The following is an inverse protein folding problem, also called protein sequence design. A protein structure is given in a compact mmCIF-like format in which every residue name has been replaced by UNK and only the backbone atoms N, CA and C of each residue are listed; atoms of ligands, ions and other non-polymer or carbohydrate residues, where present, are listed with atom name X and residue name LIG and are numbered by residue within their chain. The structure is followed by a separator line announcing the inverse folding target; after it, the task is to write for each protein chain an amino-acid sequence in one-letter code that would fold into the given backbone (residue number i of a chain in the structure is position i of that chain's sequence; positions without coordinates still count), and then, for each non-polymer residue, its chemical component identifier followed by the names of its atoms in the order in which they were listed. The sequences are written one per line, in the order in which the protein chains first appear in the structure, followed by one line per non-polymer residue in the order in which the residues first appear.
data_IF_517049679663
#
_entry.id   IF_517049679663
#
_cell.length_a   1.000
_cell.length_b   1.000
_cell.length_c   1.000
_cell.angle_alpha   90.00
_cell.angle_beta   90.00
_cell.angle_gamma   90.00
#
_symmetry.space_group_name_H-M   'P 1'
#
loop_
_entity.id
_entity.type
_entity.pdbx_description
1 polymer ?
#
# COMPACT_ATOMS: atom_id res chain seq x y z
N UNK A 1 -3.22 -16.07 -1.76
CA UNK A 1 -1.94 -16.95 -1.32
C UNK A 1 -1.31 -17.35 -2.49
N UNK A 2 -1.95 -17.96 -3.31
CA UNK A 2 -1.17 -18.99 -4.31
C UNK A 2 0.27 -18.07 -5.20
N UNK A 3 -0.03 -16.50 -5.43
CA UNK A 3 0.93 -15.97 -5.86
C UNK A 3 2.27 -15.60 -5.22
N UNK A 4 2.02 -15.14 -3.57
CA UNK A 4 2.99 -15.32 -2.53
C UNK A 4 3.37 -16.76 -2.26
N UNK A 5 2.97 -18.32 -2.61
CA UNK A 5 3.30 -19.37 -2.50
C UNK A 5 4.51 -19.60 -3.42
N UNK A 6 4.20 -19.56 -4.86
CA UNK A 6 4.86 -19.44 -5.97
C UNK A 6 6.55 -18.95 -5.69
N UNK A 7 6.08 -17.48 -5.13
CA UNK A 7 7.36 -16.73 -4.78
C UNK A 7 8.20 -17.15 -3.68
N UNK A 8 7.58 -17.74 -2.68
CA UNK A 8 8.28 -18.29 -1.69
C UNK A 8 8.95 -19.92 -2.27
N UNK A 9 8.45 -21.05 -2.53
CA UNK A 9 9.14 -21.99 -3.36
C UNK A 9 10.12 -21.63 -4.03
N UNK A 10 10.29 -20.23 -4.87
CA UNK A 10 11.08 -20.53 -6.03
C UNK A 10 12.63 -19.64 -4.95
N UNK A 11 12.22 -19.14 -4.23
CA UNK A 11 13.00 -18.47 -2.81
C UNK A 11 13.54 -18.79 -2.58
N UNK A 12 12.67 -20.35 -1.62
CA UNK A 12 13.17 -21.10 -0.86
C UNK A 12 14.55 -22.03 -1.92
N UNK A 13 13.74 -22.51 -3.10
CA UNK A 13 14.70 -23.67 -3.74
C UNK A 13 16.35 -22.88 -3.96
N UNK A 14 16.03 -21.34 -4.58
CA UNK A 14 17.59 -20.81 -5.01
C UNK A 14 18.12 -20.51 -3.65
N UNK A 15 17.71 -20.32 -2.38
CA UNK A 15 18.21 -20.11 -1.32
C UNK A 15 19.14 -21.62 -0.74
N UNK A 16 19.09 -22.66 -1.05
CA UNK A 16 18.95 -23.81 -0.64
C UNK A 16 20.02 -24.40 -1.86
N UNK A 17 19.87 -23.87 -2.88
CA UNK A 17 21.20 -23.95 -4.13
C UNK A 17 22.24 -23.20 -4.03
N UNK A 18 22.29 -22.00 -2.93
CA UNK A 18 23.24 -21.45 -3.62
C UNK A 18 24.36 -21.52 -2.69
N UNK A 19 25.53 -20.93 -3.48
CA UNK A 19 26.97 -21.12 -2.96
C UNK A 19 27.50 -20.01 -2.39
N UNK A 20 28.41 -19.80 -1.39
CA UNK A 20 28.88 -18.63 -0.55
C UNK A 20 30.16 -17.54 -1.52
N UNK A 21 30.34 -18.56 -2.30
CA UNK A 21 31.49 -17.90 -3.41
C UNK A 21 30.76 -16.68 -4.51
N UNK A 22 29.14 -17.10 -4.60
CA UNK A 22 29.06 -16.66 -5.74
C UNK A 22 28.27 -14.97 -5.67
N UNK A 23 28.76 -14.26 -4.23
CA UNK A 23 28.49 -12.60 -3.80
C UNK A 23 30.02 -12.11 -2.78
N UNK A 24 30.57 -12.66 -2.28
CA UNK A 24 32.01 -12.02 -1.87
C UNK A 24 33.13 -12.94 -2.16
N UNK A 25 33.99 -12.25 -3.42
CA UNK A 25 34.75 -12.42 -3.47
C UNK A 25 35.84 -13.04 -1.94
N UNK A 26 37.30 -12.96 -1.90
CA UNK A 26 37.85 -13.01 -0.83
C UNK A 26 37.97 -11.80 0.31
N UNK A 27 37.72 -10.64 -0.42
CA UNK A 27 37.30 -9.45 0.56
C UNK A 27 35.88 -8.76 0.02
N UNK A 28 35.28 -8.59 1.09
CA UNK A 28 33.50 -7.94 0.12
C UNK A 28 33.73 -6.52 0.49
N UNK A 29 33.74 -6.18 -1.35
CA UNK A 29 34.04 -4.81 -1.03
C UNK A 29 32.57 -4.05 -1.36
N UNK A 30 32.39 -3.66 0.66
CA UNK A 30 31.58 -2.42 0.67
C UNK A 30 31.26 -1.25 0.48
N UNK A 31 30.58 -0.79 -0.23
CA UNK A 31 30.56 0.98 -0.89
C UNK A 31 29.19 1.03 -1.00
N UNK A 32 28.82 2.76 -0.97
CA UNK A 32 27.63 3.02 -1.07
C UNK A 32 27.46 4.54 -1.41
N UNK A 33 26.82 5.26 -2.73
CA UNK A 33 27.14 6.49 -3.38
C UNK A 33 25.37 6.65 -3.40
N UNK A 34 25.09 7.78 -2.88
CA UNK A 34 23.55 8.85 -2.76
C UNK A 34 23.79 9.60 -3.22
N UNK A 35 22.79 9.82 -4.44
CA UNK A 35 22.70 11.61 -4.48
C UNK A 35 21.34 12.23 -4.67
N UNK A 36 21.05 13.34 -4.68
CA UNK A 36 19.49 14.00 -3.84
C UNK A 36 19.92 15.23 -5.26
N UNK A 37 18.93 14.89 -6.13
CA UNK A 37 18.36 16.29 -7.17
C UNK A 37 17.41 16.25 -7.72
N UNK A 38 17.25 17.33 -8.50
CA UNK A 38 16.46 18.13 -8.92
C UNK A 38 16.41 17.68 -10.45
N UNK A 39 16.09 16.51 -10.76
CA UNK A 39 15.95 16.46 -12.10
C UNK A 39 15.62 17.26 -13.06
N UNK A 40 14.73 18.70 -12.98
CA UNK A 40 14.30 19.01 -13.60
C UNK A 40 15.57 19.94 -14.61
N UNK A 41 16.69 20.25 -13.42
CA UNK A 41 17.39 21.18 -13.89
C UNK A 41 18.26 21.01 -14.82
N UNK A 42 18.79 19.90 -14.93
CA UNK A 42 19.70 19.30 -16.06
C UNK A 42 19.53 19.10 -16.98
N UNK A 43 20.54 19.34 -18.01
CA UNK A 43 20.25 19.05 -19.14
C UNK A 43 21.79 17.82 -19.66
N UNK A 44 21.39 16.56 -20.14
CA UNK A 44 22.62 15.70 -20.05
C UNK A 44 22.48 14.43 -21.53
N UNK A 45 23.14 14.03 -21.92
CA UNK A 45 23.46 13.42 -23.23
C UNK A 45 22.70 12.48 -22.91
N UNK A 46 22.45 11.48 -24.35
CA UNK A 46 21.78 10.47 -24.51
C UNK A 46 22.42 9.25 -23.96
N UNK A 47 22.05 8.28 -23.39
CA UNK A 47 22.80 6.78 -22.75
C UNK A 47 22.62 5.86 -23.96
N UNK A 48 21.95 6.44 -24.93
CA UNK A 48 21.84 5.29 -25.86
C UNK A 48 22.32 5.72 -27.04
N UNK A 49 23.62 5.11 -27.16
CA UNK A 49 24.87 4.85 -27.98
C UNK A 49 24.43 3.65 -28.77
N UNK A 50 23.14 3.94 -30.07
CA UNK A 50 23.18 2.23 -30.91
C UNK A 50 21.73 2.87 -31.72
N UNK A 51 21.08 3.72 -31.32
CA UNK A 51 19.74 4.11 -31.77
C UNK A 51 19.96 5.40 -32.60
N UNK A 52 20.94 6.16 -32.95
CA UNK A 52 21.50 7.03 -33.40
C UNK A 52 22.08 6.44 -34.56
N UNK A 53 21.32 5.99 -35.81
CA UNK A 53 21.48 5.81 -37.25
C UNK A 53 20.92 7.18 -37.88
N UNK A 54 22.20 7.37 -38.16
CA UNK A 54 22.01 8.76 -39.31
C UNK A 54 20.94 9.94 -38.71
N UNK A 55 21.44 10.86 -37.82
CA UNK A 55 21.80 12.10 -37.75
C UNK A 55 23.07 12.78 -37.48
N UNK A 56 23.84 13.96 -38.19
CA UNK A 56 24.74 14.20 -38.81
C UNK A 56 25.97 14.65 -37.52
N UNK A 57 27.15 14.10 -37.57
CA UNK A 57 27.92 13.96 -36.97
C UNK A 57 28.40 15.69 -35.96
N UNK A 58 27.11 16.02 -35.88
CA UNK A 58 27.28 16.83 -34.64
C UNK A 58 26.80 16.13 -33.69
N UNK A 59 27.50 16.76 -32.39
CA UNK A 59 27.39 16.02 -30.93
C UNK A 59 25.27 16.28 -30.61
N UNK A 60 25.06 15.11 -30.16
CA UNK A 60 23.58 14.96 -30.42
C UNK A 60 22.93 15.87 -29.31
N UNK A 61 22.27 16.39 -29.37
CA UNK A 61 21.38 17.54 -28.29
C UNK A 61 21.36 17.05 -27.14
N UNK A 62 21.36 18.06 -26.38
CA UNK A 62 21.30 17.86 -24.83
C UNK A 62 19.71 17.45 -24.49
N UNK A 63 19.73 16.02 -23.41
CA UNK A 63 18.11 15.93 -23.13
C UNK A 63 17.72 16.61 -22.06
N UNK A 64 16.79 16.79 -21.78
CA UNK A 64 15.98 17.19 -20.61
C UNK A 64 14.71 16.47 -20.40
N UNK A 65 14.90 16.48 -19.34
CA UNK A 65 13.65 16.10 -18.55
C UNK A 65 12.33 16.82 -18.49
N UNK A 66 10.97 17.00 -18.15
CA UNK A 66 9.60 17.72 -18.24
C UNK A 66 9.49 17.88 -17.13
N UNK A 67 9.03 19.31 -16.53
CA UNK A 67 8.23 19.26 -15.44
C UNK A 67 7.57 18.04 -14.54
N UNK A 68 7.02 17.90 -13.36
CA UNK A 68 5.82 16.30 -13.02
C UNK A 68 4.52 16.60 -13.64
N UNK A 69 4.41 15.73 -15.16
CA UNK A 69 2.56 15.78 -15.04
C UNK A 69 2.68 14.18 -15.26
N UNK A 70 1.14 14.14 -14.62
CA UNK A 70 0.04 13.15 -14.97
C UNK A 70 -0.71 13.43 -16.07
N UNK A 71 -0.83 12.18 -17.07
CA UNK A 71 -1.51 12.22 -18.18
C UNK A 71 -3.15 10.84 -17.82
N UNK A 72 -3.45 11.62 -18.95
CA UNK A 72 -4.63 10.85 -18.96
C UNK A 72 -4.91 9.36 -18.67
N UNK A 73 -3.31 8.87 -19.53
CA UNK A 73 -3.51 7.09 -19.16
C UNK A 73 -3.37 6.94 -17.78
N UNK A 74 -2.78 7.58 -17.16
CA UNK A 74 -2.88 7.54 -15.53
C UNK A 74 -4.18 7.74 -14.79
N UNK A 75 -5.44 8.09 -15.13
CA UNK A 75 -6.50 8.63 -13.99
C UNK A 75 -7.15 7.60 -14.74
N UNK A 76 -7.42 6.58 -15.82
CA UNK A 76 -7.85 5.17 -16.14
C UNK A 76 -7.69 4.16 -15.49
N UNK A 77 -6.43 4.36 -14.41
CA UNK A 77 -6.06 3.19 -14.20
C UNK A 77 -5.89 1.76 -14.54
N UNK A 78 -5.88 0.58 -14.19
CA UNK A 78 -5.21 -0.16 -14.49
C UNK A 78 -6.18 -1.84 -14.38
N UNK A 79 -6.26 -2.78 -14.74
CA UNK A 79 -6.58 -3.49 -14.26
C UNK A 79 -6.62 -4.48 -13.13
N UNK A 80 -5.74 -3.84 -12.27
CA UNK A 80 -5.66 -4.37 -11.00
C UNK A 80 -5.88 -2.66 -10.02
N UNK A 81 -6.82 -2.04 -10.35
CA UNK A 81 -7.10 -0.89 -9.59
C UNK A 81 -7.99 -0.09 -10.82
N UNK A 82 -8.90 -0.14 -11.25
CA UNK A 82 -9.52 0.80 -12.29
C UNK A 82 -9.78 2.36 -11.72
N UNK A 83 -9.68 3.10 -12.91
CA UNK A 83 -10.47 4.45 -12.83
C UNK A 83 -11.57 4.64 -11.90
N UNK A 84 -11.83 5.83 -11.60
CA UNK A 84 -13.30 5.89 -10.39
C UNK A 84 -14.03 5.96 -11.94
N UNK A 85 -13.78 6.49 -12.91
CA UNK A 85 -14.74 7.10 -13.96
C UNK A 85 -14.35 6.69 -15.49
N UNK A 86 -15.15 6.55 -16.31
CA UNK A 86 -15.18 6.03 -17.27
C UNK A 86 -14.78 6.50 -18.61
N UNK A 87 -14.84 8.10 -18.11
CA UNK A 87 -14.15 9.10 -18.75
C UNK A 87 -12.79 8.68 -18.43
N UNK A 88 -12.38 8.27 -17.79
CA UNK A 88 -10.40 7.86 -18.38
C UNK A 88 -10.61 6.27 -18.10
N UNK A 89 -9.80 6.56 -19.89
CA UNK A 89 -9.52 5.21 -20.21
C UNK A 89 -8.10 5.07 -20.58
N UNK A 90 -7.52 3.55 -20.41
CA UNK A 90 -6.33 3.43 -20.97
C UNK A 90 -6.23 3.73 -22.60
N UNK A 91 -4.69 4.44 -22.81
CA UNK A 91 -4.56 4.48 -24.07
C UNK A 91 -5.20 5.44 -24.88
N UNK A 92 -5.85 6.48 -23.94
CA UNK A 92 -6.75 7.91 -24.69
C UNK A 92 -5.81 8.96 -24.78
N UNK A 93 -5.62 9.50 -26.36
CA UNK A 93 -4.86 10.09 -26.43
C UNK A 93 -5.92 11.74 -26.70
N UNK A 94 -7.27 11.72 -26.74
CA UNK A 94 -8.08 13.00 -26.56
C UNK A 94 -8.14 13.38 -25.18
N UNK A 95 -7.70 14.56 -25.31
CA UNK A 95 -8.51 15.37 -23.57
C UNK A 95 -10.11 15.37 -24.27
N UNK A 96 -10.47 15.58 -22.69
CA UNK A 96 -12.00 16.48 -22.45
C UNK A 96 -12.09 17.61 -21.92
N UNK A 97 -12.82 18.62 -22.44
CA UNK A 97 -12.75 19.69 -22.39
C UNK A 97 -13.10 20.16 -20.50
N UNK A 98 -14.26 19.11 -19.52
CA UNK A 98 -14.77 19.77 -18.96
C UNK A 98 -13.14 19.15 -17.90
N UNK A 99 -12.31 18.08 -18.10
CA UNK A 99 -11.16 17.84 -16.90
C UNK A 99 -10.12 18.66 -17.44
N UNK A 100 -9.42 19.61 -18.51
CA UNK A 100 -8.59 20.37 -18.63
C UNK A 100 -9.45 21.37 -18.12
N UNK A 101 -10.44 21.83 -18.17
CA UNK A 101 -11.01 23.16 -17.60
C UNK A 101 -10.59 23.38 -15.75
N UNK A 102 -10.73 21.58 -15.15
CA UNK A 102 -10.71 21.65 -13.85
C UNK A 102 -8.96 21.36 -13.47
N UNK A 103 -8.45 20.67 -14.37
CA UNK A 103 -7.15 20.78 -14.40
C UNK A 103 -6.45 21.86 -14.22
N UNK A 104 -7.08 22.96 -15.04
CA UNK A 104 -6.31 24.26 -15.36
C UNK A 104 -6.70 25.21 -14.11
N UNK A 105 -7.33 25.34 -13.18
CA UNK A 105 -7.89 26.17 -12.08
C UNK A 105 -6.86 25.39 -11.36
N UNK A 106 -6.27 24.25 -11.21
CA UNK A 106 -5.62 23.79 -9.80
C UNK A 106 -4.18 24.06 -10.50
N UNK A 107 -3.85 24.29 -11.62
CA UNK A 107 -2.43 23.84 -12.22
C UNK A 107 -1.90 24.23 -14.15
N UNK A 108 -2.38 25.04 -14.32
CA UNK A 108 -2.18 25.72 -15.87
C UNK A 108 -0.91 25.06 -16.56
N UNK A 109 -1.58 24.16 -18.38
CA UNK A 109 -1.02 23.42 -18.83
C UNK A 109 -0.60 24.53 -19.92
N UNK A 110 0.50 24.92 -20.18
CA UNK A 110 1.33 25.73 -20.85
C UNK A 110 1.33 24.79 -22.26
N UNK A 111 1.84 25.64 -23.61
CA UNK A 111 1.87 24.83 -24.36
C UNK A 111 3.41 24.39 -24.45
N UNK A 112 4.23 24.45 -24.05
CA UNK A 112 5.62 24.19 -23.55
C UNK A 112 5.85 23.12 -22.16
N UNK A 113 4.39 23.07 -21.57
CA UNK A 113 4.56 21.81 -20.77
C UNK A 113 4.11 20.45 -21.39
N UNK A 114 2.98 20.53 -22.66
CA UNK A 114 2.62 19.79 -23.40
C UNK A 114 3.61 19.38 -24.63
N UNK A 115 4.65 20.49 -25.00
CA UNK A 115 5.24 19.90 -25.68
C UNK A 115 6.35 19.29 -25.53
N UNK A 116 7.05 19.57 -24.21
CA UNK A 116 8.04 18.97 -23.32
C UNK A 116 7.74 17.40 -23.22
N UNK A 117 6.49 17.31 -22.75
CA UNK A 117 5.59 15.74 -22.52
C UNK A 117 4.87 14.89 -23.68
N UNK A 118 5.41 15.84 -25.18
CA UNK A 118 5.12 15.11 -26.62
C UNK A 118 4.00 14.32 -26.42
N UNK A 119 3.65 12.79 -26.82
CA UNK A 119 2.50 12.29 -26.78
C UNK A 119 1.61 12.16 -25.84
N UNK A 120 2.16 12.59 -24.78
CA UNK A 120 1.27 12.50 -23.34
C UNK A 120 0.38 13.47 -23.13
N UNK A 121 -0.98 13.48 -23.16
CA UNK A 121 -2.00 14.57 -23.02
C UNK A 121 -2.05 14.34 -20.96
N UNK A 122 -1.67 16.04 -20.94
CA UNK A 122 -1.50 16.14 -19.37
C UNK A 122 -3.36 16.01 -18.96
N UNK A 123 -2.88 15.43 -17.67
CA UNK A 123 -4.16 15.77 -17.06
C UNK A 123 -4.39 16.23 -15.66
N UNK A 124 -2.62 16.45 -15.28
CA UNK A 124 -2.60 16.69 -14.07
C UNK A 124 -0.95 17.59 -14.43
N UNK A 125 -1.24 19.05 -13.86
CA UNK A 125 -0.02 19.37 -14.24
C UNK A 125 0.82 19.43 -12.45
N UNK A 126 1.07 18.65 -12.37
CA UNK A 126 0.97 17.65 -11.08
C UNK A 126 2.79 18.97 -10.34
N UNK A 127 3.55 19.19 -10.92
CA UNK A 127 4.79 19.93 -10.78
C UNK A 127 4.44 21.55 -10.45
N UNK A 128 3.49 22.29 -11.02
CA UNK A 128 2.63 23.23 -10.73
C UNK A 128 2.05 23.91 -9.71
N UNK A 129 1.37 22.19 -9.26
CA UNK A 129 0.48 22.26 -7.76
C UNK A 129 1.13 22.82 -6.56
N UNK A 130 0.08 23.79 -5.87
CA UNK A 130 1.38 23.60 -4.54
C UNK A 130 0.03 23.48 -3.49
N UNK A 131 0.17 22.88 -2.25
CA UNK A 131 -0.93 23.01 -1.79
C UNK A 131 -0.29 23.77 -0.11
N UNK A 132 -0.73 25.02 0.12
CA UNK A 132 0.10 25.55 1.51
C UNK A 132 1.23 25.78 1.95
N UNK A 133 2.09 26.38 0.01
CA UNK A 133 3.65 26.26 0.01
C UNK A 133 4.37 24.50 0.31
N UNK A 134 3.46 24.14 -0.34
CA UNK A 134 3.89 21.96 -0.47
C UNK A 134 3.92 22.15 -1.98
N UNK A 135 4.85 21.62 -2.50
CA UNK A 135 4.53 21.49 -4.27
C UNK A 135 4.10 19.76 -4.16
N UNK A 136 2.94 19.45 -4.78
CA UNK A 136 2.33 18.27 -4.64
C UNK A 136 2.98 16.80 -5.28
N UNK A 137 4.21 17.40 -5.97
CA UNK A 137 5.64 16.53 -6.40
C UNK A 137 6.44 17.28 -6.34
N UNK A 138 7.91 16.51 -5.90
CA UNK A 138 8.90 16.84 -5.91
C UNK A 138 9.30 16.76 -7.23
N UNK A 139 10.31 17.60 -7.23
CA UNK A 139 11.56 17.34 -8.26
C UNK A 139 12.81 17.21 -8.19
N UNK A 140 13.06 16.90 -6.54
CA UNK A 140 14.35 16.73 -5.81
C UNK A 140 13.96 14.95 -5.86
N UNK A 141 14.37 14.59 -6.39
CA UNK A 141 14.85 12.49 -6.62
C UNK A 141 15.96 11.97 -6.15
N UNK A 142 15.76 11.26 -4.85
CA UNK A 142 16.57 10.46 -3.88
C UNK A 142 17.41 9.62 -4.97
N UNK A 143 18.48 8.83 -5.35
CA UNK A 143 19.15 7.70 -5.93
C UNK A 143 20.09 7.29 -4.88
N UNK A 144 20.17 5.77 -5.01
CA UNK A 144 21.36 5.23 -4.28
C UNK A 144 21.65 4.19 -5.07
N UNK A 145 23.09 3.83 -5.16
CA UNK A 145 23.60 2.42 -5.25
C UNK A 145 24.43 1.69 -4.60
N UNK A 146 24.13 0.52 -3.94
CA UNK A 146 25.12 0.02 -2.74
C UNK A 146 25.58 -1.14 -3.28
N UNK A 147 26.86 -1.25 -3.07
CA UNK A 147 27.86 -2.37 -3.68
C UNK A 147 28.03 -3.37 -2.40
N UNK A 148 27.63 -4.94 -2.34
CA UNK A 148 28.63 -6.18 -1.50
C UNK A 148 29.21 -6.91 -2.43
N UNK A 149 30.14 -6.75 -2.22
CA UNK A 149 31.04 -7.75 -3.18
C UNK A 149 30.98 -7.29 -4.73
N UNK A 150 30.15 -8.22 -5.24
CA UNK A 150 29.83 -8.71 -6.77
C UNK A 150 28.73 -8.06 -7.22
N UNK A 151 27.61 -7.72 -6.00
CA UNK A 151 26.39 -7.12 -6.30
C UNK A 151 26.21 -5.84 -6.00
N UNK A 152 25.31 -5.22 -7.04
CA UNK A 152 25.13 -3.82 -6.70
C UNK A 152 23.44 -3.56 -6.74
N UNK A 153 23.06 -3.34 -5.49
CA UNK A 153 21.60 -2.75 -5.98
C UNK A 153 21.32 -1.34 -6.10
N UNK A 154 20.45 -1.07 -7.18
CA UNK A 154 20.41 0.52 -7.32
C UNK A 154 18.63 0.37 -6.78
N UNK A 155 18.84 1.39 -5.71
CA UNK A 155 17.32 1.68 -5.21
C UNK A 155 16.98 3.07 -5.72
N UNK A 156 15.70 2.77 -6.12
CA UNK A 156 14.83 3.69 -7.19
C UNK A 156 13.63 4.03 -6.76
N UNK A 157 13.35 5.28 -6.94
CA UNK A 157 12.26 5.48 -6.05
C UNK A 157 11.12 6.00 -7.07
N UNK A 158 10.88 4.73 -7.85
CA UNK A 158 9.88 4.41 -9.11
C UNK A 158 10.26 3.01 -9.14
N UNK A 159 8.92 2.77 -9.87
CA UNK A 159 8.46 1.52 -10.17
C UNK A 159 9.20 1.68 -12.25
N UNK A 160 9.90 0.65 -12.04
CA UNK A 160 9.96 0.20 -13.76
C UNK A 160 9.81 -0.46 -14.32
N UNK A 161 9.04 -0.22 -15.40
CA UNK A 161 8.84 -1.19 -16.31
C UNK A 161 9.37 -2.42 -16.81
N UNK A 162 9.24 -3.65 -17.45
CA UNK A 162 9.97 -4.68 -17.34
C UNK A 162 11.37 -4.03 -18.40
N UNK A 163 11.08 -3.43 -19.33
CA UNK A 163 11.60 -3.08 -20.55
C UNK A 163 12.56 -1.47 -20.00
N UNK A 164 12.32 -0.88 -19.39
CA UNK A 164 12.90 0.24 -18.98
C UNK A 164 13.71 -0.25 -17.32
N UNK A 165 13.60 -1.29 -17.09
CA UNK A 165 14.63 -1.92 -16.03
C UNK A 165 15.73 -2.95 -16.58
N UNK A 166 15.74 -3.60 -18.06
CA UNK A 166 16.16 -4.91 -18.38
C UNK A 166 17.22 -3.19 -19.39
N UNK A 167 16.79 -2.52 -19.54
CA UNK A 167 17.48 -1.52 -20.42
C UNK A 167 18.71 -0.55 -19.69
N UNK A 168 17.97 -0.56 -18.34
CA UNK A 168 18.79 0.19 -17.42
C UNK A 168 19.63 -1.00 -16.53
N UNK A 169 20.02 -1.71 -16.13
CA UNK A 169 20.18 -3.25 -16.12
C UNK A 169 21.48 -3.25 -16.94
N UNK A 170 21.48 -3.20 -18.31
CA UNK A 170 22.53 -3.24 -19.37
C UNK A 170 23.17 -1.89 -19.32
N UNK A 171 22.84 -0.39 -19.05
CA UNK A 171 23.53 0.16 -19.28
C UNK A 171 24.43 0.52 -17.99
N UNK A 172 23.93 0.15 -17.33
CA UNK A 172 25.03 0.24 -15.96
C UNK A 172 25.78 -1.06 -16.07
N UNK A 173 25.70 -1.95 -15.99
CA UNK A 173 26.69 -2.91 -16.30
C UNK A 173 27.41 -2.80 -17.46
N UNK A 174 27.72 -1.38 -18.18
CA UNK A 174 28.39 -1.41 -19.79
C UNK A 174 29.48 0.08 -18.86
N UNK A 175 29.35 0.71 -17.79
CA UNK A 175 30.11 1.63 -16.66
C UNK A 175 32.01 0.81 -16.54
N UNK A 176 32.09 1.80 -17.31
CA UNK A 176 33.98 1.93 -16.57
C UNK A 176 33.93 1.13 -15.48
N UNK A 177 35.33 -0.26 -15.57
CA UNK A 177 35.24 -0.75 -14.15
C UNK A 177 34.26 -1.32 -13.86
N UNK A 178 33.18 -2.01 -14.53
CA UNK A 178 31.96 -2.98 -14.05
C UNK A 178 32.93 -3.99 -14.10
N UNK A 179 32.41 -5.06 -12.81
CA UNK A 179 33.05 -6.05 -12.87
C UNK A 179 32.53 -7.20 -14.11
N UNK A 180 33.35 -8.14 -14.27
CA UNK A 180 32.54 -9.20 -15.59
C UNK A 180 31.80 -10.00 -14.90
N UNK A 181 31.78 -10.53 -13.52
CA UNK A 181 30.78 -11.52 -12.82
C UNK A 181 30.13 -10.61 -11.68
N UNK A 182 29.72 -9.18 -12.18
CA UNK A 182 29.38 -8.70 -11.21
C UNK A 182 27.61 -8.20 -11.88
N UNK A 183 26.59 -8.28 -10.59
CA UNK A 183 25.00 -8.15 -10.84
C UNK A 183 24.81 -7.57 -10.44
N UNK A 184 23.87 -6.62 -11.12
CA UNK A 184 22.84 -5.37 -10.69
C UNK A 184 21.71 -5.93 -10.70
N UNK A 185 21.06 -5.34 -9.50
CA UNK A 185 19.52 -5.70 -8.60
C UNK A 185 18.92 -4.53 -8.56
N UNK A 186 17.82 -4.26 -9.45
CA UNK A 186 17.20 -2.95 -9.23
C UNK A 186 16.22 -3.07 -7.59
N UNK A 187 16.08 -2.12 -6.98
CA UNK A 187 15.21 -2.17 -6.05
C UNK A 187 14.22 -1.07 -5.78
N UNK A 188 13.14 -0.97 -6.72
CA UNK A 188 11.97 -0.22 -7.36
C UNK A 188 12.08 0.27 -5.05
N UNK A 189 10.24 1.54 -5.60
CA UNK A 189 10.19 1.94 -4.57
C UNK A 189 10.81 2.20 -3.35
N UNK A 190 12.30 2.92 -3.23
CA UNK A 190 13.70 2.96 -2.62
C UNK A 190 13.04 4.62 -2.20
N UNK A 191 13.25 4.50 -0.49
CA UNK A 191 13.85 6.45 -0.53
C UNK A 191 12.74 7.33 -0.75
N UNK A 192 11.83 6.90 -1.82
CA UNK A 192 10.53 7.78 -1.81
C UNK A 192 9.95 7.48 -3.44
N UNK A 193 8.94 7.79 -3.44
CA UNK A 193 7.84 7.51 -4.70
C UNK A 193 7.28 8.52 -5.87
N UNK A 194 8.03 7.88 -6.78
CA UNK A 194 8.10 9.54 -7.95
C UNK A 194 7.27 8.42 -9.36
N UNK A 195 6.30 7.49 -9.19
CA UNK A 195 5.22 6.69 -9.66
C UNK A 195 6.41 6.02 -11.04
N UNK A 196 6.10 5.70 -12.26
CA UNK A 196 6.32 4.59 -13.24
C UNK A 196 7.66 5.60 -13.97
N UNK A 197 8.36 4.31 -14.44
CA UNK A 197 9.60 5.03 -15.35
C UNK A 197 9.03 3.68 -16.92
N UNK A 198 8.79 4.66 -17.84
CA UNK A 198 8.38 3.74 -19.11
C UNK A 198 10.12 3.89 -19.86
N UNK A 199 9.75 2.98 -20.84
CA UNK A 199 10.70 2.90 -22.10
C UNK A 199 9.77 4.47 -23.08
N UNK A 200 10.75 4.91 -23.89
CA UNK A 200 10.39 5.86 -24.86
C UNK A 200 8.94 4.97 -25.85
N UNK A 201 9.23 4.33 -26.00
CA UNK A 201 8.54 3.20 -26.70
C UNK A 201 6.96 3.32 -25.85
N UNK A 202 7.44 2.54 -24.65
CA UNK A 202 6.01 2.75 -24.11
C UNK A 202 5.43 3.79 -23.59
N UNK A 203 5.91 5.05 -23.24
CA UNK A 203 5.75 6.02 -23.22
C UNK A 203 4.34 6.47 -24.19
N UNK A 204 4.71 6.51 -25.67
CA UNK A 204 3.76 6.35 -26.97
C UNK A 204 2.59 5.53 -26.75
N UNK A 205 2.76 4.53 -26.03
CA UNK A 205 1.71 3.61 -25.70
C UNK A 205 0.45 4.56 -24.88
N UNK A 206 0.68 5.56 -24.06
CA UNK A 206 -0.60 6.60 -23.31
C UNK A 206 -1.04 5.11 -22.58
N UNK A 207 -0.62 3.94 -22.23
CA UNK A 207 -1.58 3.14 -21.09
C UNK A 207 -0.75 4.18 -19.48
N UNK A 208 -1.44 3.07 -18.54
CA UNK A 208 -1.12 4.09 -16.72
C UNK A 208 0.14 4.18 -16.64
N UNK A 209 0.86 3.25 -17.11
CA UNK A 209 2.25 3.77 -16.74
C UNK A 209 3.02 4.75 -17.12
N UNK A 210 2.69 4.75 -18.78
CA UNK A 210 3.23 5.71 -19.85
C UNK A 210 2.44 7.66 -19.16
N UNK A 211 1.48 7.58 -18.63
CA UNK A 211 0.58 8.32 -18.05
C UNK A 211 1.25 8.70 -16.82
N UNK A 212 1.68 7.69 -16.09
CA UNK A 212 2.38 8.11 -14.53
C UNK A 212 3.84 8.05 -14.62
N UNK A 213 4.83 8.46 -15.98
CA UNK A 213 6.03 8.91 -15.80
C UNK A 213 5.89 9.95 -15.74
N UNK A 214 6.31 10.21 -14.53
CA UNK A 214 6.44 11.91 -14.12
C UNK A 214 7.05 12.79 -15.27
N UNK A 215 8.39 12.43 -15.12
CA UNK A 215 8.98 13.75 -16.02
C UNK A 215 9.38 13.30 -17.37
N UNK A 216 8.33 12.89 -18.35
CA UNK A 216 8.37 12.79 -20.02
C UNK A 216 9.04 11.86 -19.94
N UNK A 217 8.82 11.82 -22.01
CA UNK A 217 9.28 10.45 -22.34
C UNK A 217 11.04 10.17 -22.17
N UNK A 218 11.94 11.16 -21.62
CA UNK A 218 13.36 11.31 -21.54
C UNK A 218 13.81 11.03 -20.03
N UNK A 219 12.99 10.23 -18.92
CA UNK A 219 12.45 9.85 -17.42
C UNK A 219 13.83 8.55 -17.29
N UNK A 220 13.67 7.75 -18.31
CA UNK A 220 14.46 6.02 -18.40
C UNK A 220 16.21 6.64 -18.72
N UNK A 221 15.74 7.64 -19.78
CA UNK A 221 17.27 8.29 -20.00
C UNK A 221 17.94 9.27 -19.20
N UNK A 222 17.32 9.88 -18.29
CA UNK A 222 18.10 10.61 -17.24
C UNK A 222 17.95 8.82 -15.93
N UNK A 223 17.79 8.55 -15.72
CA UNK A 223 18.07 7.34 -14.75
C UNK A 223 19.04 6.95 -14.99
N UNK A 224 19.26 6.64 -16.88
CA UNK A 224 20.66 5.51 -16.92
C UNK A 224 21.89 6.33 -16.91
N UNK A 225 21.68 7.62 -17.76
CA UNK A 225 22.61 8.32 -17.53
C UNK A 225 23.18 9.10 -16.17
N UNK A 226 22.43 9.33 -15.46
CA UNK A 226 22.53 9.92 -13.88
C UNK A 226 23.24 8.29 -12.72
N UNK A 227 22.61 7.37 -13.17
CA UNK A 227 22.99 5.80 -12.06
C UNK A 227 24.20 5.86 -12.78
N UNK A 228 24.99 5.69 -14.01
CA UNK A 228 26.06 5.75 -14.39
C UNK A 228 27.04 6.08 -14.19
N UNK A 229 26.56 7.80 -14.19
CA UNK A 229 27.48 8.56 -13.10
C UNK A 229 27.38 8.08 -11.80
N UNK A 230 27.28 7.86 -11.13
CA UNK A 230 26.77 7.37 -9.62
C UNK A 230 27.75 6.01 -9.75
N UNK A 231 27.42 4.99 -10.34
CA UNK A 231 28.15 3.89 -10.18
C UNK A 231 29.82 4.03 -11.11
N UNK A 232 30.03 5.21 -11.47
CA UNK A 232 31.50 5.31 -12.16
C UNK A 232 32.24 6.24 -10.99
N UNK A 233 30.54 6.88 -10.02
CA UNK A 233 31.88 7.14 -9.00
C UNK A 233 31.96 6.36 -7.83
N UNK A 234 30.86 5.48 -7.71
CA UNK A 234 31.19 3.77 -6.78
C UNK A 234 32.66 3.19 -6.76
N UNK A 235 32.89 2.93 -8.23
CA UNK A 235 33.81 2.52 -8.99
C UNK A 235 35.18 2.87 -8.34
N UNK A 236 35.16 4.71 -8.87
CA UNK A 236 36.51 4.88 -8.66
C UNK A 236 36.91 5.40 -10.44
N UNK A 237 35.96 5.28 -11.39
CA UNK A 237 36.89 5.21 -12.35
C UNK A 237 36.00 6.78 -13.06
N UNK A 238 37.14 7.07 -13.79
CA UNK A 238 36.45 8.28 -14.86
C UNK A 238 36.93 9.83 -14.24
N UNK A 239 37.25 10.58 -14.62
CA UNK A 239 37.16 12.31 -14.47
C UNK A 239 35.65 12.87 -14.23
N UNK A 240 35.32 12.07 -13.56
CA UNK A 240 33.87 12.68 -13.11
C UNK A 240 33.60 13.97 -11.79
N UNK A 241 32.96 15.12 -12.16
CA UNK A 241 33.09 15.95 -10.88
C UNK A 241 32.74 15.46 -9.86
N UNK A 242 33.05 15.76 -9.05
CA UNK A 242 32.85 15.56 -7.35
C UNK A 242 31.18 15.82 -7.37
N UNK A 243 30.55 14.52 -6.88
CA UNK A 243 28.69 14.55 -6.42
C UNK A 243 28.92 16.03 -5.35
N UNK A 244 28.40 16.98 -6.01
CA UNK A 244 28.29 18.06 -5.40
C UNK A 244 26.61 17.67 -4.49
N UNK A 245 26.92 17.24 -3.05
CA UNK A 245 25.16 17.04 -2.43
C UNK A 245 24.55 18.43 -2.21
N UNK A 246 23.62 18.61 -3.28
CA UNK A 246 22.57 19.55 -2.97
C UNK A 246 22.03 18.93 -1.40
N UNK A 247 22.34 20.01 -1.10
CA UNK A 247 21.40 20.16 0.29
C UNK A 247 19.79 20.65 0.14
N UNK A 248 19.46 18.80 0.83
CA UNK A 248 17.65 19.27 0.15
C UNK A 248 17.46 20.39 1.39
N UNK A 249 16.30 20.64 1.09
CA UNK A 249 15.54 21.94 1.87
C UNK A 249 15.15 21.16 3.55
N UNK A 250 16.20 22.14 4.28
CA UNK A 250 16.42 21.42 5.49
C UNK A 250 15.10 20.70 6.08
N UNK A 251 13.81 21.00 5.66
CA UNK A 251 12.63 20.99 6.47
C UNK A 251 11.63 19.94 4.97
N UNK A 252 12.20 18.94 5.48
CA UNK A 252 11.61 18.03 4.58
C UNK A 252 9.96 17.35 4.97
N UNK A 253 9.68 17.25 6.37
CA UNK A 253 8.64 17.15 7.27
C UNK A 253 8.09 18.05 7.18
N UNK A 254 6.66 18.25 6.64
CA UNK A 254 5.90 18.81 6.29
C UNK A 254 4.55 18.10 6.83
N UNK A 255 4.97 16.90 7.46
CA UNK A 255 3.50 16.22 8.16
C UNK A 255 2.88 17.26 9.40
N UNK A 256 3.47 17.79 10.21
CA UNK A 256 2.54 19.08 11.42
C UNK A 256 1.74 19.92 10.46
N UNK A 257 2.30 20.72 9.14
CA UNK A 257 1.58 21.36 8.41
C UNK A 257 0.30 20.19 7.37
N UNK A 258 0.69 19.27 7.32
CA UNK A 258 -0.52 18.30 6.56
C UNK A 258 -1.11 18.12 7.07
N UNK A 259 -1.06 17.44 8.83
CA UNK A 259 -2.28 17.15 10.16
C UNK A 259 -3.14 18.40 10.38
N UNK A 260 -2.29 19.57 10.27
CA UNK A 260 -3.35 20.91 10.20
C UNK A 260 -4.20 20.99 9.52
N UNK A 261 -4.07 20.44 8.62
CA UNK A 261 -4.75 20.95 6.92
C UNK A 261 -5.77 19.77 6.61
N UNK A 262 -5.18 18.55 6.74
CA UNK A 262 -5.99 17.35 6.37
C UNK A 262 -6.94 17.12 7.62
N UNK A 263 -6.66 18.04 8.88
CA UNK A 263 -7.65 17.53 10.29
C UNK A 263 -7.10 16.07 10.76
N UNK A 264 -6.12 16.36 12.11
CA UNK A 264 -6.05 14.93 12.61
C UNK A 264 -7.68 14.26 12.42
N UNK A 265 -7.57 13.00 12.42
CA UNK A 265 -9.13 12.38 11.90
C UNK A 265 -9.16 11.98 13.41
N UNK A 266 -9.58 13.00 14.03
CA UNK A 266 -10.19 12.59 15.69
C UNK A 266 -10.68 11.03 15.31
N UNK A 267 -10.16 10.28 15.95
CA UNK A 267 -11.06 8.67 15.67
C UNK A 267 -12.66 8.91 16.60
N UNK A 268 -12.85 9.72 16.44
CA UNK A 268 -14.25 9.79 17.42
C UNK A 268 -14.03 9.39 18.32
N UNK A 269 -15.68 9.64 19.26
CA UNK A 269 -15.14 8.87 20.57
C UNK A 269 -16.13 7.79 20.23
N UNK A 270 -16.09 6.60 21.03
CA UNK A 270 -16.73 5.08 20.74
C UNK A 270 -17.12 4.99 22.12
N UNK A 271 -18.84 3.99 21.71
CA UNK A 271 -19.65 4.27 22.55
C UNK A 271 -19.74 2.76 22.58
N UNK A 272 -19.64 1.87 23.83
CA UNK A 272 -19.82 0.61 23.91
C UNK A 272 -21.50 -0.07 23.79
N UNK A 273 -22.86 1.04 23.85
CA UNK A 273 -23.96 0.92 24.72
C UNK A 273 -23.71 1.01 25.74
N UNK A 274 -25.35 1.10 26.63
CA UNK A 274 -25.93 1.09 27.84
C UNK A 274 -25.10 0.13 28.70
N UNK A 275 -25.84 -1.06 28.23
CA UNK A 275 -25.53 -2.01 28.90
C UNK A 275 -24.31 -3.47 28.62
N UNK A 276 -23.87 -2.74 27.98
CA UNK A 276 -22.51 -3.82 27.21
C UNK A 276 -21.40 -3.07 27.63
N UNK A 277 -20.13 -4.01 27.58
CA UNK A 277 -18.84 -3.10 27.63
C UNK A 277 -17.72 -3.65 26.94
N UNK A 278 -16.79 -2.46 26.31
CA UNK A 278 -16.18 -3.17 24.84
C UNK A 278 -15.27 -4.42 25.35
N UNK A 279 -15.53 -5.06 24.33
CA UNK A 279 -14.92 -6.66 24.66
C UNK A 279 -16.15 -7.40 24.51
N UNK A 280 -17.34 -6.91 24.85
CA UNK A 280 -18.16 -7.86 24.82
C UNK A 280 -18.55 -8.81 23.65
N UNK A 281 -18.86 -10.24 23.74
CA UNK A 281 -18.97 -11.42 22.44
C UNK A 281 -20.18 -10.56 22.27
N UNK A 282 -20.97 -10.84 20.79
CA UNK A 282 -22.70 -10.66 20.68
C UNK A 282 -22.66 -11.58 20.09
N UNK A 283 -22.10 -12.81 19.90
CA UNK A 283 -22.35 -14.17 19.19
C UNK A 283 -21.71 -15.48 20.29
N UNK A 284 -22.03 -16.93 20.34
CA UNK A 284 -21.37 -17.73 20.88
C UNK A 284 -20.49 -18.55 19.75
N UNK A 285 -19.57 -19.36 20.25
CA UNK A 285 -18.71 -20.31 19.68
C UNK A 285 -19.69 -21.64 19.17
N UNK A 286 -19.88 -22.23 18.67
CA UNK A 286 -19.65 -23.73 18.47
C UNK A 286 -19.48 -24.18 19.67
N UNK A 287 -19.48 -25.72 19.97
CA UNK A 287 -18.76 -26.33 21.00
C UNK A 287 -17.50 -27.14 20.44
N UNK A 288 -17.88 -27.05 19.46
CA UNK A 288 -16.29 -27.54 18.44
C UNK A 288 -16.10 -27.25 17.22
N UNK A 289 -15.10 -27.36 16.27
CA UNK A 289 -14.81 -27.23 15.18
C UNK A 289 -13.93 -28.22 14.84
N UNK A 290 -14.32 -28.59 13.75
CA UNK A 290 -12.74 -29.68 13.11
C UNK A 290 -12.26 -28.74 12.08
N UNK A 291 -11.20 -29.05 11.35
CA UNK A 291 -9.65 -28.35 10.78
C UNK A 291 -10.62 -28.18 9.30
N UNK A 292 -10.00 -26.87 8.22
CA UNK A 292 -10.79 -26.28 7.72
C UNK A 292 -11.91 -25.70 7.58
N UNK A 293 -12.77 -25.99 9.00
CA UNK A 293 -13.74 -25.41 9.58
C UNK A 293 -13.44 -23.94 9.65
N UNK A 294 -14.19 -22.64 9.80
CA UNK A 294 -13.95 -21.48 10.46
C UNK A 294 -15.33 -20.77 11.85
N UNK A 295 -14.20 -20.47 12.65
CA UNK A 295 -14.81 -19.84 13.98
C UNK A 295 -14.81 -18.61 13.55
N UNK A 296 -16.14 -18.11 13.76
CA UNK A 296 -16.72 -16.76 13.75
C UNK A 296 -17.04 -15.74 14.85
N UNK A 297 -16.70 -14.88 15.20
CA UNK A 297 -16.95 -14.15 16.30
C UNK A 297 -17.73 -12.28 15.88
N UNK A 298 -18.33 -11.92 16.85
CA UNK A 298 -18.56 -11.05 16.55
C UNK A 298 -17.75 -9.76 17.98
N UNK A 299 -17.31 -9.14 18.22
CA UNK A 299 -17.24 -8.24 19.50
C UNK A 299 -18.07 -6.38 19.77
N UNK A 300 -18.15 -6.10 20.73
CA UNK A 300 -18.55 -4.76 20.48
C UNK A 300 -17.18 -4.07 21.15
N UNK A 301 -16.85 -3.32 19.91
CA UNK A 301 -14.96 -2.98 19.66
C UNK A 301 -15.13 -1.47 19.55
N UNK A 302 -13.84 -1.14 19.61
CA UNK A 302 -13.52 0.51 19.45
C UNK A 302 -12.90 0.81 17.90
N UNK A 303 -12.80 1.74 17.45
CA UNK A 303 -12.02 2.64 16.51
C UNK A 303 -10.45 2.22 16.55
N UNK A 304 -10.00 1.13 15.35
CA UNK A 304 -8.69 0.26 15.45
C UNK A 304 -7.69 1.79 15.41
N UNK A 305 -7.94 2.73 15.04
CA UNK A 305 -6.78 3.68 14.62
C UNK A 305 -6.57 4.08 16.02
N UNK A 306 -7.13 3.89 16.94
CA UNK A 306 -6.85 4.37 18.73
C UNK A 306 -5.52 3.53 18.98
N UNK A 307 -5.18 2.31 18.28
CA UNK A 307 -4.17 1.76 18.77
C UNK A 307 -2.49 1.31 17.99
N UNK A 308 -2.97 1.87 16.72
CA UNK A 308 -2.42 2.16 15.84
C UNK A 308 -0.52 2.57 16.00
N UNK A 309 -0.09 3.28 16.68
CA UNK A 309 0.54 3.50 17.73
C UNK A 309 1.68 2.84 18.57
N UNK A 310 0.87 1.64 18.62
CA UNK A 310 1.55 0.38 19.68
C UNK A 310 1.85 -0.48 18.77
N UNK A 311 3.43 -0.51 19.37
CA UNK A 311 4.59 -1.85 18.73
C UNK A 311 4.13 -2.65 19.55
N UNK A 312 4.00 -4.11 18.24
CA UNK A 312 4.10 -5.60 18.79
C UNK A 312 2.40 -5.55 19.50
N UNK A 313 1.59 -5.05 19.13
CA UNK A 313 -0.34 -5.07 19.01
C UNK A 313 -0.46 -6.17 18.23
N UNK A 314 -2.09 -6.70 18.42
CA UNK A 314 -2.57 -7.69 17.95
C UNK A 314 -3.73 -7.57 18.59
N UNK A 315 -5.00 -7.42 17.77
CA UNK A 315 -6.65 -6.90 17.90
C UNK A 315 -6.79 -8.04 17.80
N UNK A 316 -6.40 -9.02 17.61
CA UNK A 316 -7.18 -10.92 17.45
C UNK A 316 -5.80 -11.82 18.06
N UNK A 317 -6.07 -12.52 19.13
CA UNK A 317 -5.46 -13.58 19.49
C UNK A 317 -6.02 -14.94 19.81
N UNK A 318 -5.95 -15.55 18.56
CA UNK A 318 -6.13 -16.88 18.58
C UNK A 318 -5.59 -17.80 20.20
N UNK A 319 -6.30 -18.41 21.11
CA UNK A 319 -5.09 -18.94 21.97
C UNK A 319 -5.57 -20.49 22.19
N UNK A 320 -4.85 -21.28 22.76
CA UNK A 320 -5.02 -22.28 22.81
C UNK A 320 -4.54 -22.66 24.27
N UNK A 321 -5.70 -23.73 24.96
CA UNK A 321 -4.99 -24.27 26.65
C UNK A 321 -3.47 -25.18 26.72
N UNK A 322 -3.01 -24.53 27.00
CA UNK A 322 -1.52 -25.64 27.83
C UNK A 322 -2.08 -26.47 29.11
N UNK A 323 -2.64 -27.90 28.76
CA UNK A 323 -2.86 -28.72 30.01
C UNK A 323 -1.37 -28.95 30.63
N UNK A 324 0.24 -28.68 29.92
CA UNK A 324 0.82 -28.71 30.74
C UNK A 324 1.26 -27.66 31.75
N UNK A 325 1.05 -26.46 31.32
CA UNK A 325 1.32 -25.12 31.56
C UNK A 325 -0.16 -24.83 32.94
N UNK A 326 -1.38 -25.07 32.39
CA UNK A 326 -2.33 -24.87 33.26
C UNK A 326 -2.83 -23.37 32.66
N UNK A 327 -2.25 -22.91 31.11
CA UNK A 327 -2.78 -21.58 31.02
C UNK A 327 -2.72 -21.44 29.38
N UNK A 328 -3.70 -20.49 28.65
CA UNK A 328 -3.70 -20.27 27.68
C UNK A 328 -2.67 -19.81 26.88
N UNK A 329 -2.06 -20.19 25.93
CA UNK A 329 -1.09 -19.77 24.69
C UNK A 329 -1.36 -19.10 23.80
N UNK A 330 -0.26 -18.13 22.97
CA UNK A 330 -0.81 -17.85 21.71
C UNK A 330 -0.42 -18.56 20.45
N UNK A 331 -1.70 -19.09 19.95
CA UNK A 331 -1.53 -20.13 18.66
C UNK A 331 -1.57 -19.29 17.12
N UNK A 332 -2.54 -18.40 17.50
CA UNK A 332 -2.36 -17.35 16.01
C UNK A 332 -2.92 -15.68 16.48
N UNK A 333 -1.99 -14.84 16.07
CA UNK A 333 -2.36 -13.82 15.68
C UNK A 333 -2.93 -12.91 14.27
N UNK A 334 -3.60 -11.48 14.25
CA UNK A 334 -4.26 -11.00 13.57
C UNK A 334 -3.19 -11.06 12.46
N UNK A 335 -1.63 -11.08 12.61
CA UNK A 335 -0.49 -11.72 11.63
C UNK A 335 -0.52 -13.04 10.63
N UNK A 336 -1.41 -13.84 11.14
CA UNK A 336 -1.89 -14.94 10.86
C UNK A 336 -2.53 -14.85 8.99
N UNK A 337 -2.18 -15.98 8.18
CA UNK A 337 -2.51 -15.74 6.92
C UNK A 337 -4.10 -16.19 7.14
N UNK A 338 -4.70 -17.23 8.81
CA UNK A 338 -6.06 -17.73 8.48
C UNK A 338 -6.77 -17.00 9.63
N UNK A 339 -6.42 -16.29 10.24
CA UNK A 339 -7.01 -15.21 10.93
C UNK A 339 -7.28 -13.87 10.04
N UNK A 340 -8.76 -13.16 10.65
CA UNK A 340 -9.00 -11.90 9.49
C UNK A 340 -10.16 -11.15 11.08
N UNK A 341 -9.44 -9.88 10.71
CA UNK A 341 -9.95 -8.84 11.72
C UNK A 341 -11.08 -8.06 10.66
N UNK A 342 -12.10 -8.03 11.09
CA UNK A 342 -12.77 -6.84 10.01
C UNK A 342 -13.59 -6.06 10.76
N UNK A 343 -13.30 -4.71 10.95
CA UNK A 343 -14.04 -3.55 11.90
C UNK A 343 -15.18 -2.88 11.05
N UNK A 344 -15.92 -2.51 11.54
CA UNK A 344 -17.55 -2.18 11.52
C UNK A 344 -18.08 -1.05 11.93
N UNK A 345 -17.91 0.49 11.62
CA UNK A 345 -18.63 1.37 12.13
C UNK A 345 -20.42 1.03 12.60
N UNK A 346 -20.87 1.13 13.85
CA UNK A 346 -22.44 1.44 13.86
C UNK A 346 -22.75 2.66 13.95
N UNK A 347 -24.60 3.24 14.00
CA UNK A 347 -24.66 4.17 14.54
C UNK A 347 -24.57 4.50 16.27
N UNK A 348 -25.01 5.91 16.08
CA UNK A 348 -23.85 6.37 17.63
C UNK A 348 -22.70 5.92 18.30
N UNK A 349 -21.75 5.78 17.31
CA UNK A 349 -20.58 5.92 17.66
C UNK A 349 -19.82 4.39 18.06
N UNK A 350 -21.07 3.63 18.35
CA UNK A 350 -20.71 1.78 18.26
C UNK A 350 -19.55 1.27 17.03
N UNK A 351 -19.16 0.35 17.32
CA UNK A 351 -18.57 -0.48 16.47
C UNK A 351 -18.16 -1.93 16.75
N UNK A 352 -18.33 -2.72 15.85
CA UNK A 352 -18.25 -4.14 15.65
C UNK A 352 -17.25 -4.44 15.03
N UNK A 353 -16.34 -5.58 15.89
CA UNK A 353 -14.78 -6.06 15.40
C UNK A 353 -15.70 -7.70 14.81
N UNK A 354 -15.40 -8.18 13.95
CA UNK A 354 -16.01 -9.19 13.44
C UNK A 354 -14.44 -9.87 13.11
N UNK A 355 -14.36 -11.16 14.34
CA UNK A 355 -12.79 -12.14 14.01
C UNK A 355 -13.18 -13.04 12.80
N UNK A 356 -12.69 -13.64 12.12
CA UNK A 356 -12.63 -15.26 11.55
C UNK A 356 -11.92 -15.90 11.68
N UNK A 357 -11.42 -16.93 12.27
CA UNK A 357 -10.30 -17.91 12.52
C UNK A 357 -10.91 -19.48 11.27
N UNK A 358 -10.18 -19.31 10.29
CA UNK A 358 -9.91 -21.11 9.61
C UNK A 358 -9.23 -21.51 9.98
N UNK A 359 -9.50 -22.53 10.59
CA UNK A 359 -8.79 -23.94 11.15
C UNK A 359 -7.69 -24.24 10.08
N UNK A 360 -6.54 -24.19 10.30
CA UNK A 360 -5.81 -24.21 9.22
C UNK A 360 -5.80 -26.29 9.47
N UNK A 361 -5.56 -26.90 8.24
CA UNK A 361 -4.86 -28.25 8.30
C UNK A 361 -3.80 -28.53 9.18
N UNK A 362 -3.38 -29.67 9.92
CA UNK A 362 -2.30 -29.44 10.97
C UNK A 362 -2.56 -28.81 12.10
N UNK A 363 -3.63 -27.89 12.42
CA UNK A 363 -3.85 -27.06 13.63
C UNK A 363 -3.75 -28.26 15.01
N UNK A 364 -2.87 -28.16 15.65
CA UNK A 364 -3.04 -29.50 17.11
C UNK A 364 -4.61 -28.78 17.64
N UNK A 365 -5.07 -30.24 17.53
CA UNK A 365 -6.27 -30.67 18.46
C UNK A 365 -6.56 -30.36 20.04
N UNK A 366 -7.57 -29.51 20.63
CA UNK A 366 -7.71 -29.20 22.29
C UNK A 366 -8.81 -28.26 22.08
N UNK A 367 -8.47 -27.15 23.41
CA UNK A 367 -9.58 -26.41 23.85
C UNK A 367 -8.57 -24.98 23.08
N UNK A 368 -9.81 -24.33 22.60
CA UNK A 368 -8.99 -23.00 22.29
C UNK A 368 -10.05 -21.60 22.50
N UNK A 369 -9.93 -20.74 22.52
CA UNK A 369 -10.85 -19.25 22.63
C UNK A 369 -9.98 -18.31 22.09
N UNK A 370 -10.76 -16.97 21.70
CA UNK A 370 -10.92 -15.72 20.69
C UNK A 370 -10.58 -14.72 21.87
N UNK A 371 -9.54 -14.57 21.68
CA UNK A 371 -9.55 -12.94 22.80
C UNK A 371 -9.43 -11.45 21.55
N UNK A 372 -10.32 -10.74 22.16
CA UNK A 372 -9.97 -9.30 20.96
C UNK A 372 -9.35 -8.41 21.88
N UNK A 373 -9.13 -7.54 21.37
CA UNK A 373 -8.30 -6.20 22.40
C UNK A 373 -7.85 -4.77 21.44
N UNK A 374 -7.81 -4.01 22.57
CA UNK A 374 -7.67 -2.65 21.48
C UNK A 374 -7.53 -1.57 22.63
N UNK A 375 -7.84 -0.42 21.94
CA UNK A 375 -8.17 0.94 23.22
C UNK A 375 -9.46 1.67 22.04
N UNK A 376 -9.49 2.35 23.09
CA UNK A 376 -11.01 3.34 22.91
C UNK A 376 -10.65 4.41 23.73
N UNK A 377 -12.03 5.58 22.62
CA UNK A 377 -12.18 6.74 23.61
C UNK A 377 -13.25 6.91 24.07
N UNK A 378 -13.57 6.20 25.12
CA UNK A 378 -15.13 5.93 25.66
C UNK A 378 -15.86 7.39 25.84
N UNK A 379 -16.69 7.57 25.27
CA UNK A 379 -18.06 8.17 25.33
C UNK A 379 -17.99 8.70 26.87
N UNK A 380 -17.74 9.06 28.05
CA UNK A 380 -18.29 9.06 29.55
C UNK A 380 -19.15 10.38 29.36
N UNK A 381 -20.37 10.02 30.29
CA UNK A 381 -22.00 10.78 30.02
C UNK A 381 -20.78 12.42 30.84
N UNK A 382 -20.71 13.40 29.99
CA UNK A 382 -20.43 14.67 30.85
C UNK A 382 -19.05 14.87 30.64
N UNK A 383 -17.87 14.78 30.17
CA UNK A 383 -16.71 15.11 30.25
C UNK A 383 -16.31 15.01 29.07
N UNK A 384 -15.71 15.72 27.66
CA UNK A 384 -14.98 15.91 26.68
C UNK A 384 -13.56 15.66 26.27
N UNK A 385 -13.12 14.80 27.34
CA UNK A 385 -11.47 14.57 27.22
C UNK A 385 -11.62 12.87 28.08
N UNK A 386 -11.98 11.96 27.04
CA UNK A 386 -11.81 10.79 27.16
C UNK A 386 -10.37 10.25 26.81
N UNK A 387 -9.95 10.13 27.83
CA UNK A 387 -7.79 9.11 27.42
C UNK A 387 -8.21 7.84 26.56
N UNK A 388 -7.27 7.75 25.75
CA UNK A 388 -7.47 6.02 25.38
C UNK A 388 -6.94 5.15 26.26
N UNK A 389 -8.08 4.87 26.42
CA UNK A 389 -7.95 3.12 27.60
C UNK A 389 -7.88 1.47 27.00
N UNK A 390 -7.10 0.89 27.41
CA UNK A 390 -7.45 -0.71 26.79
C UNK A 390 -8.73 -1.68 26.98
N UNK A 391 -8.95 -2.46 25.99
CA UNK A 391 -10.17 -3.22 27.09
C UNK A 391 -9.39 -4.68 25.90
N UNK A 392 -10.38 -5.38 26.33
CA UNK A 392 -9.52 -7.23 26.30
C UNK A 392 -11.10 -7.74 26.33
N UNK A 393 -11.38 -8.59 25.50
CA UNK A 393 -12.50 -9.44 25.71
C UNK A 393 -12.51 -10.79 25.02
N UNK A 394 -12.88 -11.72 25.79
CA UNK A 394 -12.66 -13.19 25.39
C UNK A 394 -13.95 -14.04 24.99
N UNK A 395 -13.90 -14.66 23.76
CA UNK A 395 -14.99 -15.26 23.85
C UNK A 395 -15.21 -16.97 25.26
N UNK A 396 -16.21 -17.60 24.50
CA UNK A 396 -16.20 -19.01 25.07
C UNK A 396 -15.12 -19.83 24.80
N UNK A 397 -15.03 -21.11 25.30
CA UNK A 397 -14.30 -21.85 25.15
C UNK A 397 -14.77 -22.64 23.92
N UNK A 398 -14.18 -23.13 22.75
CA UNK A 398 -14.57 -24.23 22.61
C UNK A 398 -13.09 -25.44 21.36
N UNK A 399 -13.55 -26.61 21.01
CA UNK A 399 -12.64 -27.39 21.10
C UNK A 399 -12.25 -27.73 19.21
N UNK A 400 -11.62 -27.67 19.22
CA UNK A 400 -10.63 -28.00 17.85
C UNK A 400 -10.18 -30.02 17.42
N UNK A 401 -10.83 -30.04 16.60
CA UNK A 401 -10.81 -31.61 16.81
C UNK A 401 -9.86 -31.85 15.99
N UNK A 402 -9.33 -33.47 16.39
CA UNK A 402 -8.09 -34.11 15.24
C UNK A 402 -8.19 -33.87 13.70
N UNK A 403 -7.53 -33.75 13.11
CA UNK A 403 -7.74 -33.95 11.51
C UNK A 403 -8.02 -35.54 11.21
N UNK A 404 -9.15 -35.94 10.15
CA UNK A 404 -9.56 -36.90 9.63
C UNK A 404 -11.13 -37.34 10.85
N UNK A 405 -11.23 -36.85 11.69
CA UNK A 405 -12.63 -37.42 12.14
C UNK A 405 -13.89 -36.71 11.81
N UNK A 406 -13.83 -35.56 10.91
CA UNK A 406 -15.21 -35.15 10.09
C UNK A 406 -14.75 -35.22 9.13
N UNK A 407 -16.45 -36.22 8.56
CA UNK A 407 -16.99 -36.45 7.49
C UNK A 407 -18.16 -35.13 7.70
N UNK A 408 -18.25 -34.42 6.34
CA UNK A 408 -19.68 -33.90 6.20
C UNK A 408 -20.53 -34.51 5.94
N UNK A 409 -21.57 -33.99 6.90
CA UNK A 409 -23.01 -34.75 7.06
C UNK A 409 -23.20 -36.23 7.54
N UNK A 410 -22.36 -36.27 8.83
CA UNK A 410 -23.01 -37.22 9.58
C UNK A 410 -22.84 -36.59 10.99
N UNK A 411 -23.92 -36.44 11.75
CA UNK A 411 -24.38 -35.81 12.88
C UNK A 411 -23.61 -36.87 13.90
N UNK A 412 -23.13 -36.57 14.46
CA UNK A 412 -22.88 -37.09 16.26
C UNK A 412 -24.05 -37.59 16.60
N UNK A 413 -24.52 -38.70 16.03
CA UNK A 413 -25.53 -39.13 17.08
C UNK A 413 -24.87 -40.15 18.45
N UNK A 414 -25.04 -39.42 19.56
CA UNK A 414 -25.30 -40.43 20.84
C UNK A 414 -23.86 -40.99 21.05
N UNK A 415 -23.25 -40.26 22.20
CA UNK A 415 -22.62 -40.83 23.36
C UNK A 415 -23.55 -40.87 24.61
N UNK A 416 -24.00 -41.82 25.29
CA UNK A 416 -24.69 -41.29 26.25
C UNK A 416 -24.53 -41.23 27.44
N UNK A 417 -24.63 -40.07 27.84
CA UNK A 417 -24.35 -39.48 29.10
C UNK A 417 -24.84 -38.01 29.13
N UNK A 418 -25.12 -37.41 30.48
CA UNK A 418 -25.18 -35.91 29.96
C UNK A 418 -26.66 -35.03 29.90
N UNK A 419 -27.47 -36.03 29.78
CA UNK A 419 -29.04 -35.38 29.43
C UNK A 419 -29.20 -34.88 31.02
N UNK A 420 -29.22 -33.59 31.36
CA UNK A 420 -30.31 -33.47 32.79
C UNK A 420 -29.86 -31.82 32.60
N UNK A 421 -31.26 -31.06 32.95
CA UNK A 421 -30.71 -29.44 33.70
C UNK A 421 -30.66 -28.37 32.41
N UNK A 422 -31.82 -28.19 31.94
CA UNK A 422 -32.89 -26.61 32.20
C UNK A 422 -33.34 -26.62 30.66
N UNK A 423 -35.01 -27.00 30.72
CA UNK A 423 -36.02 -26.45 29.67
C UNK A 423 -36.06 -25.39 30.69
N UNK A 424 -36.41 -23.82 29.62
CA UNK A 424 -37.23 -22.89 30.05
C UNK A 424 -36.71 -21.70 29.37
N UNK A 425 -37.26 -21.37 28.12
CA UNK A 425 -37.39 -20.08 27.79
C UNK A 425 -37.94 -19.73 26.50
N UNK A 426 -38.81 -20.68 25.90
CA UNK A 426 -39.94 -20.22 24.91
C UNK A 426 -39.64 -18.71 25.29
N UNK A 427 -39.57 -18.00 23.87
CA UNK A 427 -40.52 -16.42 23.88
C UNK A 427 -40.12 -16.22 22.54
N UNK A 428 -41.40 -16.44 21.69
CA UNK A 428 -42.42 -15.97 20.87
C UNK A 428 -41.73 -15.14 20.03
N UNK A 429 -41.41 -14.92 18.12
CA UNK A 429 -41.32 -14.59 17.57
C UNK A 429 -42.80 -13.99 17.37
N UNK A 430 -43.39 -12.72 17.00
CA UNK A 430 -44.26 -12.17 16.55
C UNK A 430 -43.96 -11.39 15.31
N UNK A 431 -44.02 -11.49 13.89
CA UNK A 431 -43.83 -11.08 12.85
C UNK A 431 -45.19 -10.06 12.60
N UNK A 432 -44.85 -9.26 12.54
CA UNK A 432 -45.98 -8.10 11.39
C UNK A 432 -45.59 -7.05 10.70
N UNK A 433 -46.36 -6.80 9.56
CA UNK A 433 -45.31 -6.17 8.47
C UNK A 433 -45.09 -4.02 8.57
N UNK A 434 -44.45 -3.60 7.62
CA UNK A 434 -44.60 -2.67 6.86
C UNK A 434 -45.16 -1.30 7.17
N UNK A 435 -44.53 -0.38 7.78
CA UNK A 435 -44.93 1.05 7.25
C UNK A 435 -43.92 2.12 6.32
N UNK A 436 -44.18 1.99 5.50
CA UNK A 436 -42.91 2.87 4.47
C UNK A 436 -43.59 4.45 4.41
N UNK A 437 -42.81 5.47 4.90
CA UNK A 437 -42.96 6.70 4.58
C UNK A 437 -41.65 7.23 4.39
N UNK A 438 -41.52 7.50 3.13
CA UNK A 438 -41.00 9.15 2.28
C UNK A 438 -39.23 9.32 2.61
N UNK A 439 -38.75 8.78 1.92
CA UNK A 439 -37.08 9.67 1.59
C UNK A 439 -37.75 11.45 1.17
N UNK A 440 -37.12 12.39 2.17
CA UNK A 440 -35.87 13.12 1.70
C UNK A 440 -35.34 13.93 3.04
N UNK A 441 -34.04 14.19 2.96
CA UNK A 441 -33.36 14.81 3.55
C UNK A 441 -32.04 14.32 4.84
N UNK A 442 -31.97 12.76 4.27
CA UNK A 442 -31.06 12.23 5.35
C UNK A 442 -30.02 12.11 4.64
N UNK A 443 -29.77 12.25 2.92
CA UNK A 443 -28.67 12.24 2.08
C UNK A 443 -27.65 13.26 1.93
N UNK A 444 -27.43 14.29 2.62
CA UNK A 444 -26.85 15.68 2.28
C UNK A 444 -25.46 15.02 3.52
N UNK A 445 -25.59 14.28 4.55
CA UNK A 445 -24.07 14.37 5.50
C UNK A 445 -23.79 13.01 5.19
N UNK A 446 -23.76 12.00 4.53
CA UNK A 446 -22.82 10.84 4.33
C UNK A 446 -21.68 10.84 3.50
N UNK A 447 -21.06 11.77 2.35
CA UNK A 447 -20.07 11.72 1.94
C UNK A 447 -18.97 12.15 2.13
N UNK A 448 -18.76 12.17 3.19
CA UNK A 448 -17.05 12.37 4.18
C UNK A 448 -17.27 11.12 5.01
N UNK A 449 -16.18 10.27 4.93
CA UNK A 449 -15.02 10.34 4.03
C UNK A 449 -14.85 8.79 3.65
N UNK A 450 -15.37 8.65 2.41
CA UNK A 450 -15.36 7.19 2.30
C UNK A 450 -14.59 6.50 1.16
N UNK A 451 -14.00 7.77 0.22
CA UNK A 451 -13.30 7.26 -1.53
C UNK A 451 -12.19 6.82 -1.22
N UNK A 452 -11.31 6.97 0.49
CA UNK A 452 -9.99 6.61 0.35
C UNK A 452 -9.92 5.24 0.23
N UNK A 453 -10.76 4.27 0.98
CA UNK A 453 -10.57 2.77 1.13
C UNK A 453 -10.86 1.82 0.05
N UNK A 454 -11.45 2.34 -1.30
CA UNK A 454 -11.94 1.11 -2.08
C UNK A 454 -10.39 1.64 -3.58
N UNK A 455 -9.64 0.36 -3.72
CA UNK A 455 -8.53 0.40 -4.42
C UNK A 455 -8.40 1.26 -6.18
N UNK A 456 -8.66 2.58 -5.92
CA UNK A 456 -9.04 3.68 -7.08
C UNK A 456 -8.78 4.34 -6.88
N UNK A 457 -8.06 5.02 -8.03
CA UNK A 457 -7.19 5.92 -8.57
C UNK A 457 -6.91 7.14 -8.08
N UNK A 458 -5.73 7.32 -7.74
CA UNK A 458 -5.71 9.30 -6.58
C UNK A 458 -5.97 9.78 -7.93
N UNK A 459 -5.33 9.96 -8.69
CA UNK A 459 -6.22 11.00 -9.69
C UNK A 459 -7.75 11.09 -9.65
N UNK A 460 -8.22 10.57 -10.00
CA UNK A 460 -10.04 10.86 -9.83
C UNK A 460 -10.27 11.06 -8.72
N UNK A 461 -9.98 10.77 -7.63
CA UNK A 461 -9.85 11.29 -6.29
C UNK A 461 -9.82 12.87 -5.91
N UNK A 462 -8.91 12.81 -6.57
CA UNK A 462 -7.75 14.37 -6.11
C UNK A 462 -9.04 15.26 -7.23
N UNK A 463 -8.77 15.63 -8.12
CA UNK A 463 -10.19 16.07 -9.13
C UNK A 463 -11.36 15.85 -8.23
N UNK A 464 -12.19 15.43 -7.83
CA UNK A 464 -13.19 15.61 -7.40
C UNK A 464 -13.25 16.06 -6.05
N UNK A 465 -12.02 15.51 -4.91
CA UNK A 465 -11.83 16.56 -3.49
C UNK A 465 -11.67 17.82 -3.89
N UNK A 466 -10.83 18.06 -4.97
CA UNK A 466 -10.78 19.68 -5.50
C UNK A 466 -12.02 20.87 -5.84
N UNK A 467 -12.48 20.00 -6.67
CA UNK A 467 -14.33 20.56 -7.24
C UNK A 467 -14.91 20.69 -5.97
N UNK A 468 -15.26 19.77 -4.90
CA UNK A 468 -15.94 19.77 -3.79
C UNK A 468 -15.31 21.51 -2.89
N UNK A 469 -13.93 21.04 -2.97
CA UNK A 469 -13.35 22.16 -1.76
C UNK A 469 -13.83 23.40 -2.74
N UNK A 470 -14.16 23.85 -3.63
CA UNK A 470 -13.95 25.22 -4.04
C UNK A 470 -15.61 24.90 -4.81
N UNK A 471 -16.66 24.32 -4.02
CA UNK A 471 -17.86 25.00 -4.33
C UNK A 471 -18.52 24.30 -5.94
N UNK A 472 -17.16 23.88 -7.05
CA UNK A 472 -18.01 23.03 -8.21
C UNK A 472 -18.23 21.79 -7.58
#
# INVERSE_FOLDING_TARGET
MIIGRKQFEMALKLHQSAAVSDLVGRDPQLATVYDVRDVTSEAFPTPWTGEANNRDQNSPPLLRVCPAAFGYGFCGGTVDGYGLFDYFTMGRRQSSVLINLIRDIMGPVTPADQACHGTKQICMNAGRIMWSDIPFMSNTVPTQIMRIGQLFITALPAEMTTMSGRRLVEHLKRTSGFPKNGKVQLNGLSNGYFFYVTTEHEYNGTYYEAGATLYGPNTLAYYAWHLARLMSHLLGTGSQPPLQLQASDANLDKSQRLEQIAGQPNTGYDFAGLTANFGDPLNATRRAYAPGESVQLSFISCNPRNSLALRGHSFVLVERYSERLHRWIVASTDSGLYTRFRWYPQAFFQSVARVTWTIPAGQQPGDYRIRHQGHCRPLMSGMLAADVRPFSGVSGRFRVLPDGLWQPGKSLMEEPGWAQRDSNLQLSLSVSPAAAMTADAASALRFWPSLLLTGTNFCSCMLLNYCFSIGL
#
